data_IF_271276814533
#
_entry.id   IF_271276814533
#
_cell.length_a   1.000
_cell.length_b   1.000
_cell.length_c   1.000
_cell.angle_alpha   90.00
_cell.angle_beta   90.00
_cell.angle_gamma   90.00
#
_symmetry.space_group_name_H-M   'P 1'
#
loop_
_entity.id
_entity.type
_entity.pdbx_description
1 polymer ?
#
# COMPACT_ATOMS: atom_id res chain seq x y z
N UNK A 1 24.07 7.33 -6.19
CA UNK A 1 24.11 5.95 -6.01
C UNK A 1 23.58 5.38 -7.54
N UNK A 2 24.33 4.16 -7.87
CA UNK A 2 24.44 3.40 -8.48
C UNK A 2 23.30 3.39 -9.64
N UNK A 3 22.89 3.28 -10.35
CA UNK A 3 21.95 3.16 -11.26
C UNK A 3 20.86 2.18 -10.88
N UNK A 4 19.57 1.92 -10.91
CA UNK A 4 18.75 0.93 -10.17
C UNK A 4 17.99 0.11 -11.43
N UNK A 5 18.29 -1.21 -11.93
CA UNK A 5 18.31 -1.95 -12.32
C UNK A 5 17.65 -3.07 -11.87
N UNK A 6 17.54 -3.94 -10.54
CA UNK A 6 17.31 -4.80 -10.25
C UNK A 6 16.58 -4.42 -8.68
N UNK A 7 14.88 -5.01 -8.99
CA UNK A 7 14.13 -4.77 -7.61
C UNK A 7 14.13 -5.88 -6.88
N UNK A 8 14.15 -6.50 -5.67
CA UNK A 8 13.27 -7.40 -5.30
C UNK A 8 11.86 -6.25 -4.49
N UNK A 9 11.06 -7.77 -4.60
CA UNK A 9 9.63 -7.44 -3.96
C UNK A 9 9.44 -8.65 -3.25
N UNK A 10 9.40 -8.52 -1.86
CA UNK A 10 8.94 -9.16 -0.58
C UNK A 10 7.64 -9.02 -0.17
N UNK A 11 6.94 -10.09 -0.50
CA UNK A 11 5.34 -10.23 -0.28
C UNK A 11 4.76 -10.20 -1.93
N UNK A 12 4.37 -11.54 -2.09
CA UNK A 12 3.49 -11.42 -3.30
C UNK A 12 1.89 -11.33 -3.33
N UNK A 13 1.57 -10.55 -2.03
CA UNK A 13 -0.12 -10.70 -2.02
C UNK A 13 -0.80 -9.31 -2.88
N UNK A 14 -1.71 -8.61 -2.83
CA UNK A 14 -2.01 -8.05 -4.12
C UNK A 14 -1.19 -6.33 -4.05
N UNK A 15 -0.65 -6.17 -3.12
CA UNK A 15 0.54 -4.53 -2.73
C UNK A 15 1.85 -5.32 -3.95
N UNK A 16 2.22 -6.65 -3.28
CA UNK A 16 3.30 -7.25 -4.00
C UNK A 16 3.10 -7.59 -5.35
N UNK A 17 2.32 -8.06 -5.74
CA UNK A 17 1.98 -8.39 -7.09
C UNK A 17 1.54 -7.23 -8.17
N UNK A 18 1.33 -6.00 -7.62
CA UNK A 18 1.16 -4.85 -8.02
C UNK A 18 1.99 -3.98 -8.49
N UNK A 19 3.30 -3.80 -7.23
CA UNK A 19 4.38 -3.03 -7.33
C UNK A 19 5.56 -3.93 -8.35
N UNK A 20 5.25 -5.44 -8.23
CA UNK A 20 6.15 -6.11 -9.46
C UNK A 20 5.76 -5.93 -10.22
N UNK A 21 4.58 -6.01 -10.72
CA UNK A 21 3.73 -5.37 -11.85
C UNK A 21 4.36 -4.09 -12.71
N UNK A 22 4.48 -2.56 -11.54
CA UNK A 22 4.70 -1.42 -12.46
C UNK A 22 6.10 -1.34 -12.31
N UNK A 23 6.65 -2.28 -11.37
CA UNK A 23 8.39 -2.13 -11.70
C UNK A 23 8.98 -2.93 -13.15
N UNK A 24 8.57 -4.00 -13.39
CA UNK A 24 8.37 -4.86 -14.71
C UNK A 24 8.26 -4.28 -16.14
N UNK A 25 6.58 -3.85 -16.04
CA UNK A 25 6.51 -2.93 -16.86
C UNK A 25 7.71 -1.82 -17.13
N UNK A 26 7.96 -1.11 -16.51
CA UNK A 26 8.87 -0.05 -16.29
C UNK A 26 10.24 -0.58 -16.74
N UNK A 27 10.64 -1.40 -17.21
CA UNK A 27 12.00 -2.35 -17.80
C UNK A 27 12.81 -2.86 -16.71
N UNK A 28 12.29 -2.83 -15.27
CA UNK A 28 13.30 -3.49 -14.40
C UNK A 28 13.17 -5.13 -14.11
N UNK A 29 14.57 -5.40 -13.80
CA UNK A 29 14.60 -7.01 -13.49
C UNK A 29 14.11 -6.98 -11.74
N UNK A 30 12.84 -7.89 -11.92
CA UNK A 30 12.28 -8.35 -10.77
C UNK A 30 12.42 -9.49 -9.97
N UNK A 31 13.03 -9.30 -8.78
CA UNK A 31 13.18 -10.63 -8.06
C UNK A 31 11.57 -10.95 -6.52
N UNK A 32 10.78 -11.48 -7.45
CA UNK A 32 9.49 -11.31 -6.52
C UNK A 32 9.66 -12.80 -5.58
N UNK A 33 9.74 -12.42 -4.13
CA UNK A 33 9.86 -13.03 -3.06
C UNK A 33 8.55 -13.65 -2.36
N UNK A 34 8.57 -14.77 -2.03
CA UNK A 34 7.83 -14.86 -0.86
C UNK A 34 7.78 -16.21 -0.32
N UNK A 35 7.18 -16.46 0.98
CA UNK A 35 6.98 -17.72 1.50
C UNK A 35 6.37 -18.87 1.29
N UNK A 36 5.47 -18.99 0.27
CA UNK A 36 4.63 -19.85 -0.38
C UNK A 36 4.59 -19.76 -1.97
N UNK A 37 4.57 -20.92 -2.27
CA UNK A 37 4.73 -20.87 -4.08
C UNK A 37 3.53 -20.65 -4.49
N UNK A 38 2.29 -21.10 -3.84
CA UNK A 38 0.61 -20.35 -4.04
C UNK A 38 0.37 -18.95 -4.22
N UNK A 39 1.15 -18.06 -3.36
CA UNK A 39 1.49 -16.74 -3.73
C UNK A 39 2.01 -16.40 -4.87
N UNK A 40 3.17 -16.82 -5.14
CA UNK A 40 3.92 -16.53 -6.24
C UNK A 40 3.30 -16.50 -7.62
N UNK A 41 2.54 -18.11 -7.94
CA UNK A 41 1.69 -18.04 -8.91
C UNK A 41 0.58 -17.43 -9.18
N UNK A 42 -0.68 -16.97 -7.90
CA UNK A 42 -1.54 -16.52 -7.97
C UNK A 42 -0.53 -14.67 -8.60
N UNK A 43 0.36 -14.27 -8.25
CA UNK A 43 0.74 -12.87 -8.40
C UNK A 43 0.89 -12.78 -9.64
N UNK A 44 2.13 -13.90 -10.38
CA UNK A 44 2.12 -13.80 -11.53
C UNK A 44 1.18 -14.06 -12.55
N UNK A 45 0.06 -14.92 -12.29
CA UNK A 45 -1.26 -14.60 -12.91
C UNK A 45 -2.18 -13.75 -12.91
N UNK A 46 -1.96 -12.88 -11.94
CA UNK A 46 -2.81 -11.51 -11.60
C UNK A 46 -2.62 -10.61 -12.57
N UNK A 47 -0.92 -10.24 -12.62
CA UNK A 47 0.09 -9.99 -12.93
C UNK A 47 -0.42 -9.67 -14.95
N UNK A 48 -0.43 -11.17 -15.64
CA UNK A 48 -0.67 -11.39 -16.50
C UNK A 48 -2.24 -10.67 -16.98
N UNK A 49 -3.11 -11.04 -16.29
CA UNK A 49 -4.19 -10.89 -16.73
C UNK A 49 -4.23 -9.12 -16.19
N UNK A 50 -3.78 -8.71 -15.69
CA UNK A 50 -4.00 -6.89 -15.44
C UNK A 50 -2.96 -6.62 -16.79
N UNK A 51 -1.74 -7.28 -17.41
CA UNK A 51 -1.29 -6.72 -18.65
C UNK A 51 -2.10 -6.94 -19.99
N UNK A 52 -3.13 -8.26 -19.91
CA UNK A 52 -3.81 -8.52 -21.15
C UNK A 52 -4.73 -7.25 -20.87
N UNK A 53 -5.29 -6.59 -19.66
CA UNK A 53 -6.68 -5.94 -19.21
C UNK A 53 -5.89 -4.19 -20.10
N UNK A 54 -4.88 -3.95 -19.76
CA UNK A 54 -3.95 -3.09 -20.51
C UNK A 54 -4.11 -2.73 -21.64
N UNK A 55 -3.50 -3.91 -22.25
CA UNK A 55 -3.24 -4.07 -23.62
C UNK A 55 -4.56 -4.16 -24.49
N UNK A 56 -5.52 -4.49 -24.01
CA UNK A 56 -6.94 -4.32 -24.69
C UNK A 56 -7.74 -3.17 -24.51
N UNK A 57 -7.28 -1.97 -23.29
CA UNK A 57 -7.39 -0.74 -23.67
C UNK A 57 -6.09 0.04 -23.82
N UNK A 58 -5.68 -0.36 -25.06
CA UNK A 58 -4.60 0.63 -25.70
C UNK A 58 -3.28 0.96 -25.19
N UNK A 59 -3.18 0.57 -23.59
CA UNK A 59 -2.32 1.48 -22.81
C UNK A 59 -1.03 0.54 -22.83
N UNK A 60 -0.67 -0.70 -23.33
CA UNK A 60 0.18 -1.61 -23.53
C UNK A 60 0.08 -2.28 -24.88
N UNK A 61 1.12 -2.36 -26.03
CA UNK A 61 1.22 -3.30 -27.01
C UNK A 61 0.89 -4.80 -26.66
N UNK A 62 0.58 -5.64 -27.26
CA UNK A 62 -0.33 -6.85 -26.69
C UNK A 62 1.34 -7.91 -26.93
N UNK A 63 2.27 -7.32 -27.94
CA UNK A 63 3.49 -7.76 -27.85
C UNK A 63 4.40 -7.58 -26.95
N UNK A 64 4.10 -6.68 -25.87
CA UNK A 64 5.12 -6.45 -24.52
C UNK A 64 4.97 -7.17 -23.38
N UNK A 65 3.43 -8.12 -23.53
CA UNK A 65 3.39 -8.75 -22.30
C UNK A 65 4.32 -9.70 -22.01
N UNK A 66 4.65 -10.38 -22.55
CA UNK A 66 5.45 -11.55 -22.34
C UNK A 66 7.12 -11.23 -21.87
N UNK A 67 7.31 -9.74 -22.50
CA UNK A 67 8.53 -9.42 -21.98
C UNK A 67 8.53 -8.71 -21.03
N UNK A 68 7.33 -8.06 -20.16
CA UNK A 68 7.14 -7.90 -19.24
C UNK A 68 7.07 -8.69 -18.56
N UNK A 69 6.42 -10.47 -18.67
CA UNK A 69 6.59 -11.04 -17.42
C UNK A 69 7.64 -11.97 -17.26
N UNK A 70 8.36 -12.02 -18.29
CA UNK A 70 9.96 -12.22 -18.14
C UNK A 70 11.04 -11.60 -17.51
N UNK A 71 10.20 -9.91 -17.26
CA UNK A 71 11.40 -9.84 -16.21
C UNK A 71 11.54 -10.31 -14.67
N UNK A 72 9.64 -10.38 -14.24
CA UNK A 72 9.74 -11.29 -13.07
C UNK A 72 10.32 -12.09 -12.96
N UNK A 73 10.98 -12.75 -11.77
CA UNK A 73 11.61 -13.64 -11.52
C UNK A 73 11.08 -14.25 -9.71
N UNK A 74 9.82 -15.14 -9.81
CA UNK A 74 9.82 -15.38 -8.34
C UNK A 74 10.55 -16.82 -7.91
N UNK A 75 10.54 -16.18 -6.12
CA UNK A 75 11.24 -17.53 -5.54
C UNK A 75 11.22 -17.64 -4.35
N UNK A 76 11.10 -18.61 -3.66
CA UNK A 76 11.02 -18.77 -2.43
C UNK A 76 11.86 -18.65 -1.34
N UNK A 77 13.48 -18.56 -2.04
CA UNK A 77 14.36 -17.84 -1.41
C UNK A 77 15.20 -16.77 -1.34
N UNK A 78 15.01 -16.20 -0.24
CA UNK A 78 15.41 -14.64 0.02
C UNK A 78 16.81 -14.55 -0.42
N UNK A 79 17.64 -15.48 -0.50
CA UNK A 79 19.22 -14.85 -0.72
C UNK A 79 19.24 -14.64 -2.05
N UNK A 80 18.23 -14.96 -2.77
CA UNK A 80 18.11 -14.60 -4.26
C UNK A 80 18.09 -12.85 -4.53
N UNK A 81 18.08 -12.55 -3.67
CA UNK A 81 17.23 -11.12 -3.51
C UNK A 81 19.43 -10.19 -3.24
N UNK A 82 19.94 -10.83 -2.84
CA UNK A 82 21.28 -9.86 -2.88
C UNK A 82 22.05 -9.85 -4.32
N UNK A 83 21.28 -9.33 -5.34
CA UNK A 83 21.80 -9.02 -6.60
C UNK A 83 20.50 -7.76 -6.78
N UNK A 84 19.76 -7.27 -5.74
CA UNK A 84 19.01 -6.45 -5.76
C UNK A 84 19.47 -4.87 -5.51
N UNK A 85 19.16 -4.15 -6.07
CA UNK A 85 19.28 -2.53 -5.79
C UNK A 85 18.51 -1.69 -4.84
N UNK A 86 17.74 -2.04 -4.72
CA UNK A 86 16.86 -1.62 -4.03
C UNK A 86 15.30 -2.76 -3.61
N UNK A 87 15.22 -3.22 -2.50
CA UNK A 87 14.38 -4.17 -1.84
C UNK A 87 12.74 -3.05 -1.22
N UNK A 88 11.70 -3.51 -2.12
CA UNK A 88 10.03 -3.12 -1.48
C UNK A 88 9.32 -4.22 -0.69
N UNK A 89 9.38 -4.10 0.74
CA UNK A 89 8.34 -5.00 1.14
C UNK A 89 6.92 -4.69 1.63
N UNK A 90 6.36 -5.65 1.32
CA UNK A 90 4.85 -5.61 0.99
C UNK A 90 4.35 -7.31 1.77
N UNK A 91 5.06 -7.14 2.96
CA UNK A 91 4.24 -8.13 3.21
C UNK A 91 3.02 -7.91 4.06
N UNK A 92 2.66 -8.99 5.26
CA UNK A 92 1.83 -8.44 6.29
C UNK A 92 1.86 -7.16 7.26
N UNK A 93 1.27 -6.23 7.44
CA UNK A 93 1.14 -4.55 8.41
C UNK A 93 0.99 -5.79 9.79
N UNK A 94 2.26 -6.12 9.81
CA UNK A 94 2.58 -6.26 11.32
C UNK A 94 4.21 -6.04 11.94
N UNK A 95 4.53 -5.48 12.58
CA UNK A 95 5.58 -4.65 13.28
C UNK A 95 6.70 -6.10 12.99
N UNK A 96 6.15 -6.91 14.16
CA UNK A 96 7.43 -7.98 14.16
C UNK A 96 8.04 -8.70 12.77
N UNK A 97 6.56 -8.84 12.15
CA UNK A 97 7.21 -9.43 10.67
C UNK A 97 8.13 -8.59 9.92
N UNK A 98 7.63 -7.56 9.62
CA UNK A 98 8.38 -6.61 8.80
C UNK A 98 9.73 -6.25 9.38
N UNK A 99 9.81 -6.00 10.81
CA UNK A 99 11.40 -5.90 11.63
C UNK A 99 12.36 -7.47 11.21
N UNK A 100 11.61 -8.47 11.10
CA UNK A 100 12.50 -9.31 11.13
C UNK A 100 12.98 -9.51 9.44
N UNK A 101 11.79 -9.30 8.59
CA UNK A 101 11.80 -8.84 7.11
C UNK A 101 13.66 -7.93 6.80
N UNK A 102 13.45 -6.83 7.55
CA UNK A 102 14.74 -6.15 7.83
C UNK A 102 15.83 -6.22 8.09
N UNK A 103 15.95 -6.42 9.18
CA UNK A 103 16.81 -7.26 9.70
C UNK A 103 17.53 -8.55 8.73
N UNK A 104 16.53 -9.01 8.65
CA UNK A 104 17.38 -10.03 7.19
C UNK A 104 17.92 -9.30 5.76
N UNK A 105 16.94 -8.79 5.21
CA UNK A 105 17.61 -7.90 4.10
C UNK A 105 18.69 -7.37 4.17
N UNK A 106 18.88 -6.72 5.28
CA UNK A 106 19.87 -5.86 6.01
C UNK A 106 21.41 -6.56 5.72
N UNK A 107 20.91 -8.10 5.66
CA UNK A 107 22.13 -8.51 5.89
C UNK A 107 22.75 -9.50 4.57
N UNK A 108 21.13 -9.47 3.43
CA UNK A 108 21.31 -10.03 2.29
C UNK A 108 21.87 -8.99 1.30
N UNK A 109 21.33 -8.10 0.95
CA UNK A 109 22.05 -7.24 0.31
C UNK A 109 23.09 -6.18 0.39
N UNK A 110 23.41 -5.91 -1.16
CA UNK A 110 24.50 -5.27 -1.05
C UNK A 110 24.34 -3.74 -0.03
N UNK A 111 25.35 -3.30 0.66
CA UNK A 111 25.77 -2.08 1.38
C UNK A 111 24.83 -1.02 0.86
N UNK A 112 25.15 -0.67 -0.25
CA UNK A 112 24.89 0.36 -0.83
C UNK A 112 23.12 0.20 -1.36
N UNK A 113 22.56 -0.97 -1.15
CA UNK A 113 21.02 -0.45 -1.53
C UNK A 113 20.08 -0.21 -0.64
N UNK A 114 18.83 0.18 -1.47
CA UNK A 114 17.54 0.63 -0.13
C UNK A 114 16.73 -0.41 0.28
N UNK A 115 16.28 -0.01 1.26
CA UNK A 115 15.09 -1.22 2.23
C UNK A 115 14.10 0.27 1.47
N UNK A 116 13.04 -0.27 1.27
CA UNK A 116 11.70 0.73 0.57
C UNK A 116 10.67 -0.11 1.57
N UNK A 117 9.59 0.17 2.00
CA UNK A 117 8.15 -0.21 2.79
C UNK A 117 7.04 0.59 2.30
N UNK A 118 6.30 -1.17 2.16
CA UNK A 118 5.04 -0.48 1.30
C UNK A 118 4.11 -0.03 2.35
N UNK A 119 4.13 -0.45 3.52
CA UNK A 119 3.85 -0.44 5.25
C UNK A 119 2.63 1.22 4.96
N UNK A 120 1.43 1.21 5.42
CA UNK A 120 0.79 2.05 5.26
C UNK A 120 0.42 2.63 6.59
N UNK A 121 1.24 2.22 7.72
CA UNK A 121 0.79 2.56 9.20
C UNK A 121 1.98 2.70 10.29
N UNK A 122 3.02 1.60 9.09
CA UNK A 122 4.31 1.38 10.55
C UNK A 122 5.25 2.27 10.26
N UNK A 123 5.72 3.01 11.72
CA UNK A 123 6.73 3.84 11.01
C UNK A 123 7.90 3.61 10.58
N UNK A 124 8.60 4.16 9.65
CA UNK A 124 9.41 3.97 8.80
C UNK A 124 11.06 4.20 10.07
N UNK A 125 10.76 5.19 10.80
CA UNK A 125 12.01 5.19 11.74
C UNK A 125 12.26 3.71 12.89
N UNK A 126 10.98 3.65 13.14
CA UNK A 126 10.91 1.89 13.67
C UNK A 126 11.69 1.05 13.21
N UNK A 127 11.08 0.99 11.80
CA UNK A 127 11.73 -0.42 10.91
C UNK A 127 13.42 -0.17 10.52
N UNK A 128 13.93 1.62 10.25
CA UNK A 128 15.66 2.05 9.91
C UNK A 128 16.11 1.30 11.09
N UNK A 129 15.37 1.72 12.35
CA UNK A 129 16.41 0.91 13.65
C UNK A 129 16.45 -0.55 13.82
N UNK A 130 16.38 -1.49 13.34
CA UNK A 130 16.54 -2.75 12.97
C UNK A 130 17.21 -3.21 12.12
N UNK A 131 17.99 -1.85 11.20
CA UNK A 131 19.15 -2.33 9.85
C UNK A 131 20.13 -1.70 10.76
N UNK A 132 21.31 -2.13 9.75
CA UNK A 132 23.02 -0.98 10.33
C UNK A 132 22.94 0.02 9.06
N UNK A 133 22.28 0.19 8.33
CA UNK A 133 21.69 1.07 7.15
C UNK A 133 20.33 2.11 7.20
N UNK A 134 20.29 2.73 8.13
CA UNK A 134 18.99 3.81 8.43
C UNK A 134 18.81 4.97 7.34
N UNK A 135 20.19 5.48 7.08
CA UNK A 135 19.98 6.16 6.07
C UNK A 135 19.28 5.54 4.64
N UNK A 136 19.26 4.16 4.05
CA UNK A 136 18.61 3.95 3.31
C UNK A 136 17.37 3.11 3.59
N UNK A 137 16.46 3.57 4.23
CA UNK A 137 15.52 3.37 4.96
C UNK A 137 14.59 4.25 4.64
N UNK A 138 13.56 3.67 3.63
CA UNK A 138 12.42 4.79 3.36
C UNK A 138 11.21 4.24 3.04
N UNK A 139 10.00 5.24 3.26
CA UNK A 139 8.53 4.35 2.70
C UNK A 139 8.56 4.70 1.75
N UNK A 140 7.51 3.37 0.82
CA UNK A 140 7.62 3.66 -0.60
C UNK A 140 6.06 3.37 -0.61
N UNK A 141 4.65 4.01 -0.15
CA UNK A 141 3.35 3.78 -0.30
C UNK A 141 3.08 3.81 -1.07
N UNK A 142 2.46 2.97 -2.15
CA UNK A 142 1.60 2.43 -3.40
C UNK A 142 0.02 2.42 -2.79
N UNK A 143 -0.81 2.89 -3.07
CA UNK A 143 -2.46 2.89 -3.65
C UNK A 143 -3.24 1.86 -4.18
N UNK A 144 -3.43 1.15 -3.33
CA UNK A 144 -4.49 0.29 -4.32
C UNK A 144 -5.48 0.50 -5.12
N UNK A 145 -5.67 0.08 -6.71
CA UNK A 145 -4.69 -1.12 -7.33
C UNK A 145 -3.46 -0.12 -7.54
N UNK A 146 -2.05 -0.99 -7.70
CA UNK A 146 -0.93 -0.36 -7.86
C UNK A 146 -0.77 0.12 -9.76
N UNK A 147 -1.00 -0.47 -10.25
CA UNK A 147 -1.45 -0.46 -11.88
C UNK A 147 -1.96 0.60 -12.14
N UNK A 148 -3.05 1.17 -11.68
CA UNK A 148 -4.42 2.31 -11.97
C UNK A 148 -4.17 3.81 -11.43
N UNK A 149 -3.52 3.64 -10.11
CA UNK A 149 -3.38 4.58 -9.03
C UNK A 149 -2.45 4.82 -9.52
N UNK A 150 -2.04 6.80 -9.30
CA UNK A 150 -0.78 7.33 -9.55
C UNK A 150 -0.39 7.95 -8.37
N UNK A 151 -0.45 7.66 -7.14
CA UNK A 151 0.43 8.44 -6.14
C UNK A 151 1.31 7.49 -5.76
N UNK A 152 2.39 8.26 -5.12
CA UNK A 152 2.84 7.30 -4.45
C UNK A 152 3.61 7.80 -3.28
N UNK A 153 3.39 7.83 -1.78
CA UNK A 153 3.77 8.88 -0.90
C UNK A 153 5.32 8.40 -0.48
N UNK A 154 6.04 9.14 -0.90
CA UNK A 154 7.47 8.66 -0.57
C UNK A 154 8.08 9.28 1.00
N UNK A 155 7.64 8.26 1.87
CA UNK A 155 8.25 9.08 3.41
C UNK A 155 9.23 8.45 4.17
N UNK A 156 9.69 9.76 4.30
CA UNK A 156 11.18 9.97 4.88
C UNK A 156 10.91 9.98 6.64
N UNK A 157 11.69 8.74 7.37
CA UNK A 157 12.12 8.08 8.57
C UNK A 157 12.97 9.32 8.47
N UNK A 158 13.39 9.38 10.17
CA UNK A 158 13.82 10.68 11.27
C UNK A 158 15.31 10.47 10.64
N UNK A 159 15.80 8.95 10.49
CA UNK A 159 17.51 8.46 9.55
C UNK A 159 17.46 8.92 8.06
N UNK A 160 16.69 8.72 7.63
CA UNK A 160 16.62 8.91 5.65
C UNK A 160 17.43 9.96 5.08
N UNK A 161 18.44 9.28 4.61
CA UNK A 161 19.60 10.29 3.89
C UNK A 161 18.62 10.84 2.70
N UNK A 162 19.05 12.05 2.24
CA UNK A 162 18.62 12.64 0.67
C UNK A 162 18.73 12.22 -0.46
N UNK A 163 19.89 11.45 -0.35
CA UNK A 163 20.18 10.91 -1.50
C UNK A 163 19.29 10.12 -2.07
N UNK A 164 18.78 9.04 -0.71
CA UNK A 164 18.08 7.84 -0.43
C UNK A 164 16.46 8.36 -0.55
N UNK A 165 16.00 9.13 -0.57
CA UNK A 165 15.22 10.00 -1.28
C UNK A 165 14.90 10.47 -2.79
N UNK A 166 15.89 11.51 -3.16
CA UNK A 166 16.00 11.69 -4.14
C UNK A 166 16.12 10.32 -5.60
N UNK A 167 16.54 9.47 -4.72
CA UNK A 167 16.49 8.45 -5.73
C UNK A 167 14.98 7.51 -5.96
N UNK A 168 14.57 7.30 -4.83
CA UNK A 168 13.25 6.55 -4.67
C UNK A 168 12.14 7.70 -5.06
N UNK A 169 12.46 9.16 -5.25
CA UNK A 169 11.51 9.91 -5.54
C UNK A 169 11.66 9.69 -7.19
N UNK A 170 12.64 9.68 -8.04
CA UNK A 170 13.28 9.69 -8.95
C UNK A 170 12.76 8.25 -9.71
N UNK A 171 12.40 7.58 -9.02
CA UNK A 171 11.97 6.03 -9.40
C UNK A 171 10.85 6.20 -9.73
N UNK A 172 10.29 6.38 -8.43
CA UNK A 172 8.75 6.66 -8.49
C UNK A 172 8.03 7.34 -9.78
N UNK A 173 8.49 8.18 -10.30
CA UNK A 173 8.44 9.23 -11.69
C UNK A 173 8.88 7.79 -12.84
N UNK A 174 9.81 7.60 -12.71
CA UNK A 174 10.20 6.56 -14.03
C UNK A 174 9.37 5.58 -13.68
N UNK A 175 8.23 4.82 -12.89
CA UNK A 175 7.71 4.35 -12.70
C UNK A 175 5.79 4.76 -13.39
N UNK A 176 5.88 6.07 -13.91
CA UNK A 176 4.83 6.89 -14.09
C UNK A 176 3.92 6.98 -13.19
N UNK A 177 4.57 7.25 -11.82
CA UNK A 177 3.86 8.01 -10.79
C UNK A 177 4.16 9.62 -10.50
N UNK A 178 3.22 9.76 -9.41
CA UNK A 178 3.51 10.98 -8.92
C UNK A 178 3.60 11.09 -7.42
N UNK A 179 5.18 10.82 -7.13
CA UNK A 179 5.75 10.75 -5.78
C UNK A 179 5.65 12.11 -5.21
N UNK A 180 4.85 11.82 -3.55
CA UNK A 180 4.82 13.42 -2.53
C UNK A 180 5.69 12.53 -1.40
N UNK A 181 6.42 13.71 -1.01
CA UNK A 181 7.16 13.95 -0.16
C UNK A 181 6.60 13.90 1.79
N UNK A 182 6.56 12.99 2.05
CA UNK A 182 5.71 12.56 3.39
C UNK A 182 6.91 12.27 4.59
N UNK A 183 6.36 12.89 5.79
CA UNK A 183 7.38 12.49 6.71
C UNK A 183 6.92 11.67 7.54
N UNK A 184 8.20 10.97 8.44
CA UNK A 184 7.22 9.64 9.16
C UNK A 184 6.03 10.37 9.93
N UNK A 185 5.03 9.87 10.38
CA UNK A 185 4.13 9.87 11.26
C UNK A 185 2.87 8.45 11.13
N UNK A 186 2.16 8.75 11.87
CA UNK A 186 1.09 7.85 12.31
C UNK A 186 0.11 7.89 10.73
N UNK A 187 -0.07 6.98 10.35
CA UNK A 187 -0.97 6.99 9.00
C UNK A 187 -0.61 8.02 7.86
N UNK A 188 0.56 8.65 8.01
CA UNK A 188 1.57 9.09 6.87
C UNK A 188 0.70 10.65 6.51
N UNK A 189 0.03 10.93 5.21
CA UNK A 189 -1.17 12.03 5.17
C UNK A 189 -2.29 11.44 4.91
N UNK A 190 -2.60 10.60 3.59
CA UNK A 190 -3.44 9.98 3.22
C UNK A 190 -4.78 9.40 4.45
N UNK A 191 -4.05 8.40 5.51
CA UNK A 191 -4.71 8.29 6.25
C UNK A 191 -4.94 8.90 7.83
N UNK A 192 -4.12 9.87 7.72
CA UNK A 192 -4.36 10.50 9.11
C UNK A 192 -5.63 11.72 8.89
N UNK A 193 -5.72 11.84 7.03
CA UNK A 193 -6.95 13.11 7.27
C UNK A 193 -7.81 12.21 6.65
N UNK A 194 -8.08 11.18 6.10
CA UNK A 194 -9.25 10.19 5.39
C UNK A 194 -9.60 9.67 6.31
N UNK A 195 -8.82 8.88 7.65
CA UNK A 195 -9.90 8.35 8.64
C UNK A 195 -10.70 8.91 9.75
N UNK A 196 -9.97 10.35 10.07
CA UNK A 196 -11.10 10.86 10.89
C UNK A 196 -12.21 11.36 10.09
N UNK A 197 -11.80 11.56 8.32
CA UNK A 197 -12.86 12.90 7.66
C UNK A 197 -14.22 10.91 7.52
N UNK A 198 -14.06 9.80 7.46
CA UNK A 198 -14.55 8.46 7.31
C UNK A 198 -15.73 8.43 8.92
N UNK A 199 -14.50 8.50 9.82
CA UNK A 199 -14.77 8.38 11.80
C UNK A 199 -15.86 9.47 11.50
N UNK A 200 -16.03 11.04 11.61
CA UNK A 200 -16.73 11.94 11.48
C UNK A 200 -18.05 12.30 11.07
N UNK A 201 -18.20 11.43 9.81
CA UNK A 201 -18.92 10.79 8.84
C UNK A 201 -19.65 9.93 9.63
N UNK A 202 -19.32 8.86 10.32
CA UNK A 202 -19.85 7.41 10.92
C UNK A 202 -20.55 8.12 12.35
N UNK A 203 -19.90 9.46 12.69
CA UNK A 203 -20.57 9.81 14.13
C UNK A 203 -21.40 10.65 13.68
N UNK A 204 -21.39 11.57 12.42
CA UNK A 204 -22.85 12.63 11.98
C UNK A 204 -24.01 11.39 11.78
N UNK A 205 -23.58 10.16 11.20
CA UNK A 205 -24.68 8.91 11.15
C UNK A 205 -25.25 8.20 12.56
N UNK A 206 -24.57 8.20 13.64
CA UNK A 206 -24.69 7.47 14.81
C UNK A 206 -25.46 8.54 16.00
N UNK A 207 -25.55 9.99 15.20
CA UNK A 207 -26.05 11.25 16.39
C UNK A 207 -26.95 11.41 15.41
N UNK A 208 -27.36 10.92 14.25
CA UNK A 208 -29.13 11.32 13.79
C UNK A 208 -28.77 12.17 13.26
N UNK A 209 -27.28 12.89 12.79
CA UNK A 209 -27.33 14.13 12.12
C UNK A 209 -28.04 14.28 10.68
N UNK A 210 -27.53 12.90 9.79
CA UNK A 210 -28.24 12.71 8.81
C UNK A 210 -28.25 10.82 8.61
N UNK A 211 -29.10 10.62 7.54
CA UNK A 211 -28.64 8.99 6.72
C UNK A 211 -27.20 8.82 6.17
N UNK A 212 -26.92 7.60 5.97
CA UNK A 212 -25.51 7.66 5.40
C UNK A 212 -25.43 7.86 3.65
N UNK A 213 -27.32 8.10 2.83
CA UNK A 213 -27.21 8.57 1.90
C UNK A 213 -27.10 9.99 1.84
N UNK A 214 -28.20 10.72 2.66
CA UNK A 214 -27.64 12.01 3.05
C UNK A 214 -26.11 12.33 3.05
N UNK A 215 -25.09 11.78 4.00
CA UNK A 215 -24.08 12.12 4.76
C UNK A 215 -23.24 12.57 3.11
N UNK A 216 -23.31 11.18 2.24
CA UNK A 216 -22.73 10.77 1.17
C UNK A 216 -22.86 11.79 -0.23
N UNK A 217 -24.17 12.06 -0.24
CA UNK A 217 -24.89 13.17 -1.08
C UNK A 217 -24.19 14.53 -0.73
N UNK A 218 -24.13 14.94 0.22
CA UNK A 218 -23.67 16.40 0.73
C UNK A 218 -22.01 16.15 0.27
N UNK A 219 -21.27 15.34 0.45
CA UNK A 219 -19.80 15.10 -0.14
C UNK A 219 -19.71 15.38 -1.52
N UNK A 220 -20.70 14.20 -1.92
CA UNK A 220 -20.63 14.43 -3.63
C UNK A 220 -20.72 15.84 -4.07
N UNK A 221 -22.09 16.27 -3.83
CA UNK A 221 -22.67 17.20 -4.40
C UNK A 221 -22.53 18.38 -4.16
N UNK A 222 -22.13 18.72 -2.74
CA UNK A 222 -21.88 19.95 -1.97
C UNK A 222 -19.98 20.40 -2.19
N UNK A 223 -19.28 19.26 -2.27
CA UNK A 223 -17.64 19.02 -2.10
C UNK A 223 -17.07 19.01 -3.29
N UNK A 224 -17.71 18.38 -4.22
CA UNK A 224 -17.17 17.68 -5.98
C UNK A 224 -16.81 15.92 -5.07
N UNK A 225 -16.60 15.87 -4.12
CA UNK A 225 -15.51 14.38 -3.80
C UNK A 225 -16.40 13.45 -4.83
N UNK A 226 -15.37 12.77 -5.64
CA UNK A 226 -15.96 11.47 -6.21
C UNK A 226 -16.66 10.31 -5.77
N UNK A 227 -16.65 9.86 -4.55
CA UNK A 227 -17.41 9.11 -3.59
C UNK A 227 -17.64 9.87 -2.52
N UNK A 228 -18.88 9.21 -2.28
CA UNK A 228 -18.97 10.12 -0.33
C UNK A 228 -17.90 9.20 0.46
N UNK A 229 -17.64 9.67 1.88
CA UNK A 229 -16.94 9.06 2.83
C UNK A 229 -17.53 7.71 3.28
N UNK A 230 -18.71 7.32 3.28
CA UNK A 230 -19.42 6.36 4.26
C UNK A 230 -19.29 4.80 2.56
N UNK A 231 -19.30 5.40 1.55
CA UNK A 231 -19.59 4.62 0.35
C UNK A 231 -18.02 4.63 0.35
N UNK A 232 -16.79 5.22 0.30
CA UNK A 232 -15.86 4.92 0.39
C UNK A 232 -15.15 3.98 1.72
N UNK A 233 -15.31 4.10 3.44
CA UNK A 233 -15.39 3.22 3.89
C UNK A 233 -15.83 1.75 3.41
N UNK A 234 -16.99 1.56 3.13
CA UNK A 234 -17.59 0.15 2.71
C UNK A 234 -16.65 -0.02 1.49
N UNK A 235 -15.90 0.58 0.57
CA UNK A 235 -14.83 0.00 -0.25
C UNK A 235 -13.33 -0.29 0.15
N UNK A 236 -12.96 0.38 1.12
CA UNK A 236 -11.62 -0.08 1.58
C UNK A 236 -11.81 -1.19 2.86
N UNK A 237 -13.13 -1.46 3.06
CA UNK A 237 -13.71 -2.34 4.39
C UNK A 237 -13.44 -1.62 5.77
N UNK A 238 -14.38 -1.41 6.20
CA UNK A 238 -14.78 -1.03 7.45
C UNK A 238 -14.08 -1.54 9.26
N UNK A 239 -13.38 -3.16 9.08
CA UNK A 239 -12.38 -3.68 9.49
C UNK A 239 -11.38 -2.47 9.87
N UNK A 240 -10.85 -2.48 8.14
CA UNK A 240 -9.92 -1.86 7.76
C UNK A 240 -9.41 -0.36 8.25
N UNK A 241 -11.08 0.14 8.15
CA UNK A 241 -10.91 1.79 8.83
C UNK A 241 -10.74 2.25 10.29
N UNK A 242 -11.22 0.60 11.12
CA UNK A 242 -11.28 0.72 12.56
C UNK A 242 -10.12 0.42 12.71
N UNK A 243 -8.79 -0.52 12.24
CA UNK A 243 -7.68 -0.76 12.58
C UNK A 243 -6.65 0.40 12.31
N UNK A 244 -6.92 1.16 11.54
CA UNK A 244 -6.18 2.68 10.91
C UNK A 244 -6.74 3.76 12.45
N UNK A 245 -7.71 3.47 12.48
CA UNK A 245 -7.98 4.35 13.69
C UNK A 245 -7.44 4.53 15.13
N UNK A 246 -7.56 3.01 15.41
CA UNK A 246 -6.56 2.29 16.60
C UNK A 246 -5.51 2.76 16.15
N UNK A 247 -4.78 2.51 15.27
CA UNK A 247 -3.08 2.78 15.16
C UNK A 247 -2.82 4.32 15.10
N UNK A 248 -3.79 5.11 14.62
CA UNK A 248 -3.90 6.74 14.70
C UNK A 248 -3.88 7.28 16.16
N UNK A 249 -5.08 6.53 17.04
CA UNK A 249 -4.94 6.65 18.18
C UNK A 249 -3.79 6.66 19.03
N UNK A 250 -3.11 5.54 19.27
CA UNK A 250 -2.53 4.43 19.72
C UNK A 250 -1.06 5.44 19.33
N UNK A 251 -0.73 5.74 18.25
CA UNK A 251 0.27 6.30 17.69
C UNK A 251 0.33 7.72 18.08
N UNK A 252 -0.29 9.00 18.38
CA UNK A 252 -0.86 9.66 19.07
C UNK A 252 -0.86 10.19 20.36
N UNK A 253 -1.29 8.89 21.13
CA UNK A 253 -1.80 9.32 22.19
C UNK A 253 -3.03 10.14 22.31
N UNK A 254 -4.06 10.35 20.97
CA UNK A 254 -5.03 11.45 21.55
C UNK A 254 -6.43 10.70 21.11
N UNK A 255 -7.27 10.84 22.19
CA UNK A 255 -8.19 10.46 22.05
C UNK A 255 -9.54 10.51 20.79
N UNK A 256 -9.00 11.83 20.16
CA UNK A 256 -9.58 12.43 19.01
C UNK A 256 -9.78 11.21 17.87
N UNK A 257 -8.85 10.48 17.85
CA UNK A 257 -8.94 9.36 16.75
C UNK A 257 -9.31 8.04 17.11
N UNK A 258 -10.29 8.01 18.31
CA UNK A 258 -11.18 6.77 18.98
C UNK A 258 -12.15 6.46 17.49
N UNK A 259 -11.71 5.25 17.36
CA UNK A 259 -12.75 4.95 16.52
C UNK A 259 -14.65 5.27 16.87
N UNK A 260 -15.53 5.46 15.90
CA UNK A 260 -16.91 5.72 16.32
C UNK A 260 -17.42 4.57 16.22
N UNK A 261 -18.23 4.57 17.92
CA UNK A 261 -18.90 3.06 18.08
C UNK A 261 -19.74 2.65 16.99
N UNK A 262 -20.95 2.96 16.49
CA UNK A 262 -21.24 2.60 14.96
C UNK A 262 -19.85 1.76 14.38
N UNK A 263 -19.09 2.37 13.97
CA UNK A 263 -18.10 1.69 13.07
C UNK A 263 -17.09 0.47 13.80
N UNK A 264 -17.67 0.63 15.36
CA UNK A 264 -17.05 -0.87 15.83
C UNK A 264 -18.26 -1.93 16.05
N UNK A 265 -19.32 -1.57 16.16
CA UNK A 265 -20.72 -2.27 15.87
C UNK A 265 -20.76 -2.93 14.94
N UNK A 266 -20.98 -2.05 13.69
CA UNK A 266 -20.69 -2.85 11.91
C UNK A 266 -19.64 -3.77 11.72
N UNK A 267 -18.56 -4.05 12.43
CA UNK A 267 -17.27 -4.45 12.08
C UNK A 267 -17.69 -6.02 13.28
N UNK A 268 -17.81 -5.89 14.20
CA UNK A 268 -18.46 -6.98 14.97
C UNK A 268 -19.73 -7.58 14.49
N UNK A 269 -20.37 -6.84 14.11
CA UNK A 269 -21.71 -8.00 13.51
C UNK A 269 -21.60 -8.45 11.90
N UNK A 270 -19.75 -8.43 11.42
CA UNK A 270 -19.63 -8.90 10.28
C UNK A 270 -19.79 -7.91 8.70
N UNK A 271 -20.39 -6.42 8.64
CA UNK A 271 -20.70 -6.13 8.07
C UNK A 271 -19.57 -4.34 7.74
N UNK A 272 -18.43 -5.99 7.24
CA UNK A 272 -17.49 -5.07 6.90
C UNK A 272 -17.24 -4.42 5.49
N UNK A 273 -18.56 -3.99 4.92
CA UNK A 273 -18.55 -3.13 3.87
C UNK A 273 -18.41 -3.75 2.26
N UNK A 274 -18.03 -3.66 1.13
CA UNK A 274 -18.54 -4.52 -0.02
C UNK A 274 -18.02 -6.13 0.13
N UNK A 275 -16.75 -6.31 0.56
CA UNK A 275 -15.98 -7.66 1.02
C UNK A 275 -17.10 -8.57 1.74
N UNK A 276 -18.09 -8.19 2.12
CA UNK A 276 -18.83 -8.66 3.07
C UNK A 276 -20.22 -8.90 2.73
N UNK A 277 -20.44 -7.88 1.42
CA UNK A 277 -21.53 -7.91 0.67
C UNK A 277 -22.78 -6.65 1.48
N UNK A 278 -22.08 -5.98 3.08
CA UNK A 278 -22.84 -5.43 4.02
C UNK A 278 -22.05 -4.39 4.61
N UNK A 279 -22.30 -3.20 4.50
CA UNK A 279 -21.39 -2.28 5.88
C UNK A 279 -22.36 -1.13 6.16
N UNK A 280 -22.04 0.00 5.98
CA UNK A 280 -23.31 1.19 5.35
C UNK A 280 -24.52 0.65 4.74
N UNK A 281 -24.08 0.20 3.86
CA UNK A 281 -24.96 -0.16 2.43
C UNK A 281 -25.29 -1.66 2.24
N UNK A 282 -26.20 -2.29 1.55
CA UNK A 282 -26.10 -3.91 1.44
C UNK A 282 -25.39 -3.48 -0.12
N UNK A 283 -24.91 -4.71 -0.69
CA UNK A 283 -24.11 -4.55 -1.64
C UNK A 283 -24.87 -6.27 -2.06
N UNK A 284 -25.34 -6.44 -3.61
CA UNK A 284 -26.13 -6.78 -3.92
C UNK A 284 -24.76 -8.31 -4.23
N UNK A 285 -24.17 -9.88 -3.72
CA UNK A 285 -23.36 -10.44 -4.34
C UNK A 285 -23.17 -10.55 -5.78
N UNK A 286 -22.70 -9.97 -6.41
CA UNK A 286 -22.23 -10.51 -7.94
C UNK A 286 -21.87 -12.01 -8.08
N UNK A 287 -22.70 -12.31 -8.72
CA UNK A 287 -22.60 -13.91 -8.90
C UNK A 287 -21.44 -14.02 -9.92
#
# INVERSE_FOLDING_TARGET
MAEIQTVGVVGAGTMGSGIAHVFARAGFRVLLCDVEQCFLGRAVAQIRANLGREAAKGKLPETEIEPTLARIQPTLDREALAGADIAVEAASERFEVKAELFRSLDRILPEAAILATNTSSISITKLAAQTHRPKQVIGMHFFNPVPVMTLVEVVRGLATGDETFATVHALAVKLGKTPVEVNDAPGFVSNRVLMPLINEAAFAVMEGVATPEAVDQVFKLGMNHPMGPLTLADFIGLDVCVDILRVLQEGFGDPKYRPCPLLVRLVDAGWLGRKSGRGFYTYEKQA
#
